data_IF_973809235814
#
_entry.id   IF_973809235814
#
_cell.length_a   1.000
_cell.length_b   1.000
_cell.length_c   1.000
_cell.angle_alpha   90.00
_cell.angle_beta   90.00
_cell.angle_gamma   90.00
#
_symmetry.space_group_name_H-M   'P 1'
#
loop_
_entity.id
_entity.type
_entity.pdbx_description
1 polymer ?
#
# COMPACT_ATOMS: atom_id res chain seq x y z
N UNK A 1 -15.24 22.51 -18.56
CA UNK A 1 -15.33 22.40 -17.36
C UNK A 1 -14.66 21.15 -16.45
N UNK A 2 -15.40 19.52 -16.77
CA UNK A 2 -15.02 18.71 -15.59
C UNK A 2 -13.85 17.94 -16.16
N UNK A 3 -13.79 17.94 -17.51
CA UNK A 3 -12.57 16.97 -17.92
C UNK A 3 -11.37 17.99 -17.80
N UNK A 4 -11.26 18.98 -17.66
CA UNK A 4 -9.97 19.58 -17.32
C UNK A 4 -9.66 19.94 -15.69
N UNK A 5 -10.66 19.42 -15.02
CA UNK A 5 -9.98 19.94 -13.56
C UNK A 5 -10.25 18.04 -13.41
N UNK A 6 -10.70 16.76 -13.91
CA UNK A 6 -10.31 15.76 -13.74
C UNK A 6 -8.71 14.98 -14.19
N UNK A 7 -8.41 16.36 -15.51
CA UNK A 7 -7.14 15.69 -15.97
C UNK A 7 -5.89 16.73 -14.84
N UNK A 8 -6.59 17.43 -14.35
CA UNK A 8 -5.34 18.55 -13.14
C UNK A 8 -5.19 17.43 -11.63
N UNK A 9 -6.37 16.58 -11.47
CA UNK A 9 -6.66 15.87 -10.42
C UNK A 9 -5.85 14.19 -10.71
N UNK A 10 -5.88 14.05 -11.84
CA UNK A 10 -4.92 12.95 -12.35
C UNK A 10 -3.41 13.27 -11.77
N UNK A 11 -3.06 14.40 -12.72
CA UNK A 11 -1.86 14.87 -12.50
C UNK A 11 -1.42 15.15 -10.95
N UNK A 12 -1.99 15.34 -10.34
CA UNK A 12 -2.13 15.70 -8.60
C UNK A 12 -1.26 14.27 -8.17
N UNK A 13 -2.37 13.30 -8.50
CA UNK A 13 -2.46 12.24 -7.57
C UNK A 13 -1.25 11.59 -8.39
N UNK A 14 -0.84 11.52 -9.73
CA UNK A 14 0.28 10.67 -10.42
C UNK A 14 1.59 11.69 -9.77
N UNK A 15 1.47 12.83 -9.58
CA UNK A 15 2.62 13.20 -8.51
C UNK A 15 3.03 12.92 -7.24
N UNK A 16 2.16 12.57 -6.55
CA UNK A 16 2.38 12.26 -4.88
C UNK A 16 2.24 10.83 -4.81
N UNK A 17 1.99 10.13 -5.81
CA UNK A 17 2.09 8.61 -6.17
C UNK A 17 3.92 8.27 -6.72
N UNK A 18 4.80 9.27 -7.06
CA UNK A 18 6.00 9.20 -7.61
C UNK A 18 5.48 8.59 -9.10
N UNK A 19 4.29 8.36 -9.80
CA UNK A 19 4.61 7.92 -11.04
C UNK A 19 5.40 8.52 -11.84
N UNK A 20 6.41 7.89 -12.75
CA UNK A 20 7.57 8.30 -13.45
C UNK A 20 7.11 9.23 -14.69
N UNK A 21 8.27 10.21 -14.67
CA UNK A 21 7.72 11.08 -15.33
C UNK A 21 7.60 10.76 -16.76
N UNK A 22 7.57 9.76 -17.14
CA UNK A 22 7.38 9.64 -18.84
C UNK A 22 6.11 9.16 -18.64
N UNK A 23 5.72 8.26 -17.51
CA UNK A 23 3.92 8.27 -17.90
C UNK A 23 3.13 9.23 -17.09
N UNK A 24 3.31 10.29 -16.86
CA UNK A 24 2.47 11.46 -16.42
C UNK A 24 1.80 11.61 -17.66
N UNK A 25 0.68 11.55 -17.27
CA UNK A 25 -0.78 12.51 -18.06
C UNK A 25 -1.16 13.80 -17.67
N UNK A 26 -0.06 14.89 -18.33
CA UNK A 26 0.14 15.78 -18.47
C UNK A 26 -1.06 16.64 -19.26
N UNK A 27 -1.87 17.29 -19.01
CA UNK A 27 -3.28 17.99 -19.51
C UNK A 27 -2.52 18.96 -20.48
N UNK A 28 -2.95 19.42 -21.68
CA UNK A 28 -2.68 20.04 -22.94
C UNK A 28 -2.50 21.13 -22.46
N UNK A 29 -1.67 21.82 -23.26
CA UNK A 29 -0.50 23.27 -22.86
C UNK A 29 -2.20 24.37 -22.67
N UNK A 30 -3.09 24.16 -23.08
CA UNK A 30 -4.31 25.29 -23.63
C UNK A 30 -5.19 25.37 -22.03
N UNK A 31 -4.91 23.99 -21.47
CA UNK A 31 -5.31 23.37 -20.35
C UNK A 31 -4.50 23.59 -18.73
N UNK A 32 -3.21 23.42 -19.37
CA UNK A 32 -2.74 23.55 -18.13
C UNK A 32 -1.82 24.99 -17.52
N UNK A 33 -1.83 25.91 -19.04
CA UNK A 33 -1.46 27.40 -18.45
C UNK A 33 -2.51 28.00 -18.27
N UNK A 34 -3.95 27.63 -18.33
CA UNK A 34 -4.90 28.55 -17.56
C UNK A 34 -4.50 29.11 -15.62
N UNK A 35 -5.29 30.32 -15.71
CA UNK A 35 -5.26 30.70 -14.68
C UNK A 35 -5.70 29.59 -13.49
N UNK A 36 -6.83 28.86 -13.56
CA UNK A 36 -7.45 27.78 -13.12
C UNK A 36 -6.08 27.06 -12.59
N UNK A 37 -6.09 26.34 -13.84
CA UNK A 37 -5.09 24.78 -13.61
C UNK A 37 -3.85 25.30 -12.70
N UNK A 38 -3.28 26.84 -13.36
CA UNK A 38 -1.98 27.39 -12.15
C UNK A 38 -2.61 27.57 -10.69
N UNK A 39 -3.39 28.07 -10.46
CA UNK A 39 -3.96 28.29 -9.03
C UNK A 39 -4.01 27.01 -8.37
N UNK A 40 -4.71 25.65 -9.44
CA UNK A 40 -4.83 24.22 -8.72
C UNK A 40 -3.34 24.15 -8.19
N UNK A 41 -2.36 24.34 -9.67
CA UNK A 41 -1.16 23.37 -9.13
C UNK A 41 -0.28 23.72 -8.03
N UNK A 42 -0.56 25.57 -7.92
CA UNK A 42 -0.25 26.16 -6.61
C UNK A 42 -0.61 25.83 -5.19
N UNK A 43 -1.79 25.61 -5.15
CA UNK A 43 -2.66 25.23 -3.76
C UNK A 43 -2.64 23.75 -3.54
N UNK A 44 -2.81 22.41 -4.67
CA UNK A 44 -3.06 21.28 -4.77
C UNK A 44 -1.55 20.81 -4.59
N UNK A 45 -0.52 21.24 -5.34
CA UNK A 45 0.66 20.27 -5.36
C UNK A 45 1.85 21.45 -4.61
N UNK A 46 2.25 22.22 -4.84
CA UNK A 46 3.52 23.36 -4.55
C UNK A 46 2.74 23.73 -2.62
N UNK A 47 2.02 23.97 -2.75
CA UNK A 47 1.45 24.33 -0.89
C UNK A 47 0.31 23.34 -0.49
N UNK A 48 0.61 22.45 -0.73
CA UNK A 48 -0.22 21.62 -0.09
C UNK A 48 0.24 20.73 0.89
N UNK A 49 -1.14 20.56 2.01
CA UNK A 49 -0.56 20.04 3.52
C UNK A 49 -0.40 18.37 3.00
N UNK A 50 -0.11 17.92 2.20
CA UNK A 50 0.39 16.06 1.77
C UNK A 50 1.80 16.59 1.67
N UNK A 51 2.74 15.68 2.60
CA UNK A 51 4.14 15.53 2.47
C UNK A 51 4.73 15.16 1.00
N UNK A 52 5.33 15.95 0.90
CA UNK A 52 5.95 16.40 -1.30
C UNK A 52 6.74 15.12 -0.92
N UNK A 53 6.92 14.09 -2.39
CA UNK A 53 8.19 13.52 -2.91
C UNK A 53 9.39 13.91 -2.53
N UNK A 54 10.49 12.62 -2.46
CA UNK A 54 11.74 13.63 -2.43
C UNK A 54 12.27 14.47 -3.61
N UNK A 55 13.09 15.19 -3.05
CA UNK A 55 13.22 16.54 -4.28
C UNK A 55 14.02 16.16 -5.62
N UNK A 56 14.62 14.46 -5.84
CA UNK A 56 14.99 14.41 -7.22
C UNK A 56 13.70 13.93 -8.05
N UNK A 57 13.07 13.00 -7.23
CA UNK A 57 11.54 13.22 -8.00
C UNK A 57 10.44 14.44 -8.80
N UNK A 58 10.62 15.48 -7.29
CA UNK A 58 10.13 16.56 -7.68
C UNK A 58 10.76 17.54 -9.01
N UNK A 59 12.14 17.21 -9.10
CA UNK A 59 12.92 18.02 -10.23
C UNK A 59 12.70 17.14 -11.84
N UNK A 60 12.41 15.88 -11.46
CA UNK A 60 11.92 15.30 -12.78
C UNK A 60 10.56 15.86 -13.26
N UNK A 61 9.53 15.51 -12.51
CA UNK A 61 8.22 16.06 -12.31
C UNK A 61 8.07 17.08 -13.23
N UNK A 62 8.62 18.24 -12.34
CA UNK A 62 8.83 19.86 -12.99
C UNK A 62 9.64 19.91 -14.44
N UNK A 63 10.79 19.06 -14.67
CA UNK A 63 11.22 19.23 -16.10
C UNK A 63 10.35 18.53 -17.07
N UNK A 64 9.24 18.04 -17.10
CA UNK A 64 8.19 17.45 -17.65
C UNK A 64 7.36 18.28 -17.84
N UNK A 65 6.78 18.87 -16.65
CA UNK A 65 5.38 20.07 -16.34
C UNK A 65 5.74 21.06 -16.83
N UNK A 66 6.89 21.95 -16.55
CA UNK A 66 7.08 23.37 -16.78
C UNK A 66 7.22 23.76 -18.21
N UNK A 67 8.04 22.58 -19.05
CA UNK A 67 7.94 23.35 -20.82
C UNK A 67 6.53 23.67 -20.94
N UNK A 68 5.34 22.82 -20.86
CA UNK A 68 4.00 22.90 -21.50
C UNK A 68 3.28 24.27 -20.62
N UNK A 69 3.69 24.28 -19.41
CA UNK A 69 3.05 25.49 -18.79
C UNK A 69 3.84 26.71 -19.77
N UNK A 70 4.87 27.12 -20.02
CA UNK A 70 5.80 27.90 -20.38
C UNK A 70 4.71 28.40 -21.75
N UNK A 71 4.35 27.24 -22.42
CA UNK A 71 3.38 28.17 -23.41
C UNK A 71 2.52 28.85 -23.70
N UNK A 72 2.24 28.98 -22.38
CA UNK A 72 1.05 30.43 -21.90
C UNK A 72 1.88 31.06 -20.08
N UNK A 73 1.64 32.27 -20.27
CA UNK A 73 1.73 32.95 -18.74
C UNK A 73 2.31 32.12 -17.71
N UNK A 74 3.32 32.13 -17.03
CA UNK A 74 3.32 31.02 -15.96
C UNK A 74 3.51 31.50 -14.44
N UNK A 75 2.75 31.45 -13.67
CA UNK A 75 2.71 31.79 -12.00
C UNK A 75 4.17 31.85 -11.59
N UNK A 76 4.27 33.27 -10.89
CA UNK A 76 5.78 34.09 -10.10
C UNK A 76 5.92 32.95 -9.21
N UNK A 77 4.74 31.97 -8.69
CA UNK A 77 5.27 31.45 -7.42
C UNK A 77 5.82 30.26 -7.79
N UNK A 78 5.18 29.18 -8.91
CA UNK A 78 5.50 28.33 -9.55
C UNK A 78 7.22 28.74 -9.91
N UNK A 79 7.41 29.36 -10.80
CA UNK A 79 9.03 29.61 -11.20
C UNK A 79 10.00 29.67 -10.10
N UNK A 80 9.33 30.46 -9.04
CA UNK A 80 10.44 30.85 -8.04
C UNK A 80 10.66 29.54 -7.23
N UNK A 81 9.36 28.71 -6.76
CA UNK A 81 9.35 27.16 -6.00
C UNK A 81 10.15 26.44 -7.47
N UNK A 82 10.55 26.00 -8.53
CA UNK A 82 10.77 25.08 -9.64
C UNK A 82 12.57 25.82 -9.63
N UNK A 83 12.73 27.51 -9.45
CA UNK A 83 14.11 27.24 -9.68
C UNK A 83 14.81 27.27 -8.40
N UNK A 84 14.18 27.23 -7.09
CA UNK A 84 14.80 26.99 -5.61
C UNK A 84 14.77 25.04 -5.49
N UNK A 85 13.92 24.56 -6.09
CA UNK A 85 14.31 23.10 -5.94
C UNK A 85 15.51 22.80 -6.90
N UNK A 86 15.66 23.62 -8.02
CA UNK A 86 17.07 23.13 -9.05
C UNK A 86 18.04 23.85 -8.73
N UNK A 87 17.98 25.12 -7.78
CA UNK A 87 19.52 25.49 -7.26
C UNK A 87 19.86 24.63 -5.84
N UNK A 88 18.67 23.71 -5.80
CA UNK A 88 19.50 23.03 -4.34
C UNK A 88 20.38 21.88 -4.61
N UNK A 89 21.46 21.10 -3.62
CA UNK A 89 22.37 20.88 -3.60
C UNK A 89 21.93 19.02 -3.78
N UNK A 90 22.25 18.12 -4.70
CA UNK A 90 21.66 17.27 -4.88
C UNK A 90 22.53 16.07 -4.12
N UNK A 91 21.98 15.84 -3.14
CA UNK A 91 22.37 14.52 -1.78
C UNK A 91 22.43 13.16 -2.97
N UNK A 92 24.07 12.76 -3.54
CA UNK A 92 23.93 11.94 -4.62
C UNK A 92 24.21 10.56 -3.66
N UNK A 93 23.60 10.61 -2.65
CA UNK A 93 23.68 9.19 -1.75
C UNK A 93 23.01 8.44 -1.62
N UNK A 94 23.01 7.24 -1.38
CA UNK A 94 21.54 6.30 -1.82
C UNK A 94 20.24 7.01 -2.41
N UNK A 95 19.54 5.77 -2.95
CA UNK A 95 18.33 6.14 -3.33
C UNK A 95 17.57 7.09 -1.96
N UNK A 96 17.10 7.75 -1.72
CA UNK A 96 16.53 8.68 -1.16
C UNK A 96 14.95 7.87 -0.51
N UNK A 97 14.70 7.45 0.82
CA UNK A 97 13.32 7.45 1.22
C UNK A 97 12.50 8.48 0.59
N UNK A 98 10.95 8.23 0.31
CA UNK A 98 10.57 9.11 -0.76
C UNK A 98 8.99 8.92 -0.01
N UNK A 99 8.43 9.78 0.72
CA UNK A 99 7.09 10.14 0.95
C UNK A 99 6.29 9.92 -0.58
N UNK A 100 5.57 8.91 -0.47
CA UNK A 100 4.31 8.75 -1.28
C UNK A 100 2.98 8.55 -1.03
N UNK A 101 2.00 9.10 -1.44
CA UNK A 101 0.67 9.38 -0.73
C UNK A 101 -0.20 8.77 -2.07
N UNK A 102 -1.09 8.29 -2.04
CA UNK A 102 -1.91 7.30 -2.81
C UNK A 102 -2.91 8.42 -2.06
N UNK A 103 -3.71 9.00 -3.12
CA UNK A 103 -4.86 9.55 -2.71
C UNK A 103 -6.30 9.16 -4.33
N UNK A 104 -7.55 8.95 -2.86
CA UNK A 104 -8.68 8.20 -3.84
C UNK A 104 -9.69 8.78 -2.92
N UNK A 105 -10.79 8.58 -3.29
CA UNK A 105 -12.07 9.00 -3.20
C UNK A 105 -13.34 7.73 -2.26
N UNK A 106 -12.98 8.08 -0.84
CA UNK A 106 -13.93 7.13 -0.40
C UNK A 106 -15.11 7.89 -0.32
N UNK A 107 -16.27 7.00 -0.50
CA UNK A 107 -17.93 7.70 -0.38
C UNK A 107 -18.10 9.23 -0.31
N UNK A 108 -17.22 9.41 -1.72
CA UNK A 108 -17.68 11.15 -1.97
C UNK A 108 -16.65 11.93 -1.12
N UNK A 109 -15.65 11.74 -0.20
CA UNK A 109 -15.20 12.57 0.00
C UNK A 109 -13.17 12.09 -0.29
N UNK A 110 -12.39 13.10 -0.30
CA UNK A 110 -11.46 12.66 -0.96
C UNK A 110 -10.49 11.91 0.73
N UNK A 111 -9.84 11.03 0.36
CA UNK A 111 -8.58 10.29 1.32
C UNK A 111 -7.69 9.98 0.82
N UNK A 112 -6.24 9.89 1.41
CA UNK A 112 -5.19 10.10 1.69
C UNK A 112 -4.42 8.53 2.39
N UNK A 113 -3.54 7.83 1.75
CA UNK A 113 -2.49 7.24 2.72
C UNK A 113 -1.39 7.66 2.27
N UNK A 114 -0.50 8.09 3.39
CA UNK A 114 1.12 8.57 3.26
C UNK A 114 2.34 7.53 4.11
N UNK A 115 2.71 7.00 2.94
CA UNK A 115 4.26 5.92 3.63
C UNK A 115 4.98 6.89 2.97
N UNK A 116 6.26 6.07 3.90
CA UNK A 116 7.73 6.27 3.51
C UNK A 116 8.30 5.20 2.97
N UNK A 117 8.45 5.41 1.25
CA UNK A 117 8.90 4.43 1.00
C UNK A 117 10.29 4.49 0.40
N UNK A 118 11.39 3.10 0.27
CA UNK A 118 12.65 3.49 -0.26
C UNK A 118 12.24 2.85 -2.01
N UNK A 119 13.04 3.50 -2.77
CA UNK A 119 13.08 3.51 -4.20
C UNK A 119 13.70 1.98 -4.67
N UNK A 120 13.98 1.43 -3.55
CA UNK A 120 15.29 -0.19 -4.17
C UNK A 120 14.07 -1.08 -3.62
N UNK A 121 14.12 -2.17 -4.65
CA UNK A 121 13.12 -3.39 -4.82
C UNK A 121 13.32 -4.65 -3.88
N UNK A 122 14.91 -4.34 -3.36
CA UNK A 122 15.36 -5.57 -2.27
C UNK A 122 16.91 -4.39 -1.70
N UNK A 123 16.31 -4.04 -0.28
CA UNK A 123 17.52 -3.56 0.54
C UNK A 123 17.49 -4.39 1.88
N UNK A 124 18.93 -5.12 1.71
CA UNK A 124 18.95 -5.42 3.17
C UNK A 124 18.41 -6.98 3.33
N UNK A 125 18.18 -7.54 2.29
CA UNK A 125 17.45 -9.07 2.52
C UNK A 125 15.73 -8.37 2.93
N UNK A 126 15.43 -7.54 2.87
CA UNK A 126 13.75 -6.75 3.13
C UNK A 126 13.33 -6.65 1.71
N UNK A 127 11.94 -7.35 1.71
CA UNK A 127 10.83 -6.50 0.39
C UNK A 127 9.98 -5.65 0.65
N UNK A 128 9.86 -5.63 2.29
CA UNK A 128 8.62 -4.66 2.20
C UNK A 128 8.86 -2.85 2.99
N UNK A 129 9.59 -2.91 1.96
CA UNK A 129 10.00 -1.45 1.17
C UNK A 129 9.21 -0.32 0.71
N UNK A 130 8.46 -0.99 0.07
CA UNK A 130 7.59 -0.61 -1.12
C UNK A 130 6.05 -1.12 -0.97
N UNK A 131 4.99 -0.47 -1.57
CA UNK A 131 3.67 -0.92 -1.51
C UNK A 131 3.87 -1.84 -3.09
N UNK A 132 2.93 -2.90 -2.74
CA UNK A 132 3.29 -4.11 -3.91
C UNK A 132 1.66 -3.94 -4.90
N UNK A 133 1.86 -4.54 -5.78
CA UNK A 133 0.26 -4.08 -6.75
C UNK A 133 -0.65 -4.33 -6.30
N UNK A 134 -0.39 -6.30 -5.89
CA UNK A 134 -1.53 -7.14 -5.08
C UNK A 134 -2.42 -6.43 -3.48
N UNK A 135 -1.19 -5.65 -3.36
CA UNK A 135 -2.23 -4.40 -2.24
C UNK A 135 -2.67 -3.48 -2.87
N UNK A 136 -2.18 -2.51 -3.85
CA UNK A 136 -2.98 -1.85 -5.01
C UNK A 136 -4.57 -2.62 -4.92
N UNK A 137 -4.34 -3.41 -5.60
CA UNK A 137 -5.48 -4.34 -6.55
C UNK A 137 -6.35 -4.46 -5.26
N UNK A 138 -6.21 -4.87 -3.75
CA UNK A 138 -6.90 -5.72 -2.76
C UNK A 138 -7.69 -4.38 -2.42
N UNK A 139 -7.23 -3.73 -2.25
CA UNK A 139 -7.49 -2.18 -1.73
C UNK A 139 -8.66 -1.31 -2.37
N UNK A 140 -8.52 -1.47 -3.97
CA UNK A 140 -9.72 -1.02 -5.31
C UNK A 140 -10.95 -2.26 -5.26
N UNK A 141 -10.94 -2.75 -4.77
CA UNK A 141 -11.96 -4.22 -4.17
C UNK A 141 -12.37 -4.14 -3.15
N UNK A 142 -11.71 -3.45 -1.94
CA UNK A 142 -12.05 -3.33 -1.16
C UNK A 142 -12.96 -1.88 -0.99
N UNK A 143 -12.50 -1.00 -1.30
CA UNK A 143 -13.11 0.34 -1.56
C UNK A 143 -14.73 0.30 -2.34
N UNK A 144 -14.37 -0.77 -3.69
CA UNK A 144 -15.36 -1.00 -4.28
C UNK A 144 -16.39 -1.65 -3.76
N UNK A 145 -16.33 -2.20 -2.60
CA UNK A 145 -17.19 -3.10 -1.99
C UNK A 145 -17.57 -4.59 -2.35
N UNK A 146 -16.99 -4.95 -3.50
CA UNK A 146 -16.49 -5.95 -4.29
C UNK A 146 -16.60 -7.47 -3.13
N UNK A 147 -15.77 -7.13 -2.03
CA UNK A 147 -15.43 -8.43 -1.09
C UNK A 147 -16.27 -7.82 0.61
N UNK A 148 -17.46 -7.28 0.52
CA UNK A 148 -18.37 -7.35 1.89
C UNK A 148 -17.36 -6.31 2.29
N UNK A 149 -17.94 -6.14 3.80
CA UNK A 149 -17.51 -5.31 4.77
C UNK A 149 -16.46 -6.22 5.54
N UNK A 150 -15.40 -5.65 6.10
CA UNK A 150 -14.55 -5.74 7.21
C UNK A 150 -14.27 -5.19 8.34
N UNK A 151 -14.86 -5.67 9.45
CA UNK A 151 -15.19 -4.72 10.62
C UNK A 151 -13.67 -4.92 11.55
N UNK A 152 -13.09 -5.55 11.41
CA UNK A 152 -12.25 -6.25 11.83
C UNK A 152 -10.71 -7.52 11.34
N UNK A 153 -9.94 -6.69 11.34
CA UNK A 153 -9.03 -7.74 10.19
C UNK A 153 -7.63 -7.80 10.73
N UNK A 154 -6.80 -8.99 10.47
CA UNK A 154 -5.21 -9.35 10.67
C UNK A 154 -4.74 -9.27 9.48
N UNK A 155 -3.87 -8.12 9.35
CA UNK A 155 -3.18 -8.10 7.94
C UNK A 155 -1.57 -9.05 8.55
N UNK A 156 -1.79 -9.79 7.42
CA UNK A 156 -0.20 -10.62 7.46
C UNK A 156 0.81 -10.43 6.27
N UNK A 157 2.26 -9.83 6.70
CA UNK A 157 3.09 -9.32 5.98
C UNK A 157 2.81 -8.09 5.59
N UNK A 158 2.28 -7.14 6.19
CA UNK A 158 2.03 -5.91 5.73
C UNK A 158 2.86 -5.00 5.38
N UNK A 159 4.16 -5.20 4.88
CA UNK A 159 5.23 -4.30 4.88
C UNK A 159 5.03 -2.83 4.68
N UNK A 160 4.61 -2.19 3.79
CA UNK A 160 4.61 -0.63 4.53
C UNK A 160 3.58 -0.64 5.31
N UNK A 161 2.64 -1.01 5.09
CA UNK A 161 1.06 -0.70 5.49
C UNK A 161 -0.14 -0.44 5.30
N UNK A 162 -0.09 -0.05 3.47
CA UNK A 162 -0.57 0.79 3.10
C UNK A 162 -1.97 0.04 3.25
N UNK A 163 -2.52 -1.04 3.10
CA UNK A 163 -3.76 -2.16 3.08
C UNK A 163 -3.89 -1.68 4.56
N UNK A 164 -3.26 -2.13 5.49
CA UNK A 164 -3.81 -1.60 7.01
C UNK A 164 -4.80 -0.36 7.18
N UNK A 165 -3.92 0.90 6.44
CA UNK A 165 -4.33 2.44 6.12
C UNK A 165 -5.56 2.32 5.58
N UNK A 166 -6.25 1.84 4.80
CA UNK A 166 -6.83 1.57 3.76
C UNK A 166 -8.21 0.61 4.48
N UNK A 167 -7.81 0.40 4.82
CA UNK A 167 -8.54 -1.11 6.27
C UNK A 167 -9.39 -0.13 7.09
N UNK A 168 -8.44 0.68 7.66
CA UNK A 168 -8.74 1.38 9.01
C UNK A 168 -9.26 2.71 8.47
N UNK A 169 -9.72 3.06 7.21
CA UNK A 169 -10.22 4.27 6.86
C UNK A 169 -11.52 3.86 5.79
N UNK A 170 -11.69 2.30 6.25
CA UNK A 170 -12.94 2.02 5.57
C UNK A 170 -13.94 1.11 7.02
N UNK A 171 -13.15 2.26 8.02
CA UNK A 171 -13.68 1.67 9.76
C UNK A 171 -13.78 0.08 10.17
N UNK A 172 -12.45 -0.21 9.29
CA UNK A 172 -11.98 -1.58 10.26
C UNK A 172 -10.94 -1.69 11.55
N UNK A 173 -11.08 -2.43 12.59
CA UNK A 173 -10.10 -2.63 13.46
C UNK A 173 -9.49 -3.12 13.19
N UNK A 174 -7.47 -3.03 12.70
CA UNK A 174 -6.84 -3.74 12.33
C UNK A 174 -5.21 -3.49 12.85
N UNK A 175 -5.47 -5.07 13.18
CA UNK A 175 -3.65 -5.63 13.89
C UNK A 175 -2.86 -5.97 11.97
N UNK A 176 -2.27 -4.73 11.90
CA UNK A 176 -1.38 -5.02 10.53
C UNK A 176 0.30 -5.74 11.31
N UNK A 177 0.48 -6.82 10.95
CA UNK A 177 1.93 -7.67 11.01
C UNK A 177 2.72 -7.85 10.17
N UNK A 178 4.43 -7.99 10.74
CA UNK A 178 5.01 -8.16 9.92
C UNK A 178 6.23 -8.48 10.57
N UNK A 179 7.43 -9.31 10.36
CA UNK A 179 8.40 -9.76 11.16
C UNK A 179 8.98 -8.63 11.35
N UNK A 180 10.04 -9.16 12.83
CA UNK A 180 11.02 -7.92 13.96
C UNK A 180 10.09 -7.59 15.27
N UNK A 181 11.26 -6.86 15.74
CA UNK A 181 10.91 -6.41 16.85
C UNK A 181 10.77 -4.46 16.37
N UNK A 182 10.52 -3.87 17.53
CA UNK A 182 10.48 -2.22 17.98
C UNK A 182 10.94 -1.47 18.02
N UNK A 183 12.47 -2.36 18.38
CA UNK A 183 13.91 -1.62 18.30
C UNK A 183 14.73 -2.23 17.63
N UNK A 184 14.41 -1.51 16.38
CA UNK A 184 15.49 -0.94 15.40
C UNK A 184 16.76 -1.45 16.28
N UNK A 185 17.89 -2.02 15.68
CA UNK A 185 19.05 -1.90 15.66
C UNK A 185 19.69 -0.71 16.36
N UNK A 186 19.99 0.32 17.16
CA UNK A 186 20.70 1.42 17.31
C UNK A 186 22.63 0.78 16.95
N UNK A 187 22.58 1.12 15.78
CA UNK A 187 24.41 1.31 15.57
C UNK A 187 24.81 1.83 14.16
N UNK A 188 24.93 3.18 13.86
CA UNK A 188 25.87 3.69 13.29
C UNK A 188 24.64 4.62 12.46
N UNK A 189 25.63 5.59 11.88
CA UNK A 189 24.75 6.41 10.62
C UNK A 189 24.21 5.96 9.39
N UNK A 190 23.11 5.83 9.82
CA UNK A 190 22.24 4.88 8.98
C UNK A 190 21.39 4.32 9.49
N UNK A 191 19.93 5.32 9.84
CA UNK A 191 19.11 4.60 10.40
C UNK A 191 18.35 3.14 10.39
N UNK A 192 18.35 2.10 9.57
CA UNK A 192 17.59 0.88 9.23
C UNK A 192 16.76 0.26 10.10
N UNK A 193 15.51 0.86 9.84
CA UNK A 193 14.20 0.43 10.57
C UNK A 193 13.92 -0.81 10.55
N UNK A 194 13.81 -1.82 10.80
CA UNK A 194 12.78 -3.25 11.39
C UNK A 194 11.56 -3.01 10.15
N UNK A 195 11.15 -4.09 9.37
CA UNK A 195 10.06 -4.78 8.86
C UNK A 195 8.88 -3.51 10.22
N UNK A 196 9.06 -4.51 11.45
CA UNK A 196 7.95 -3.35 11.84
C UNK A 196 8.06 -1.84 12.37
N UNK A 197 9.36 -1.47 12.55
CA UNK A 197 9.06 -0.12 12.88
C UNK A 197 9.00 0.53 11.86
N UNK A 198 8.91 0.08 10.27
CA UNK A 198 8.52 0.51 9.36
C UNK A 198 7.30 0.81 8.76
N UNK A 199 6.69 -0.42 9.63
CA UNK A 199 5.48 -0.64 9.58
C UNK A 199 4.80 0.51 10.82
N UNK A 200 4.52 0.23 11.48
CA UNK A 200 4.56 1.19 13.29
C UNK A 200 4.59 3.13 12.33
N UNK A 201 5.84 3.50 12.15
CA UNK A 201 5.69 4.72 11.63
C UNK A 201 5.15 5.00 10.25
N UNK A 202 4.72 4.22 9.56
CA UNK A 202 3.77 4.60 8.45
C UNK A 202 2.36 4.32 8.85
N UNK A 203 1.85 4.20 9.47
CA UNK A 203 0.59 3.78 10.07
C UNK A 203 0.56 5.06 10.80
N UNK A 204 1.41 5.37 11.96
CA UNK A 204 1.45 6.65 12.18
C UNK A 204 1.52 8.53 11.69
N UNK A 205 1.80 7.82 10.22
CA UNK A 205 2.20 9.12 9.38
C UNK A 205 0.52 9.62 8.61
N UNK A 206 -0.59 9.04 9.17
CA UNK A 206 -2.22 8.75 9.02
C UNK A 206 -2.54 8.99 10.02
N UNK A 207 -3.76 10.15 9.58
CA UNK A 207 -4.51 10.21 10.72
C UNK A 207 -6.17 9.42 10.17
N UNK A 208 -5.68 8.10 10.89
CA UNK A 208 -6.67 7.36 10.61
C UNK A 208 -8.18 7.28 11.47
N UNK A 209 -9.22 6.89 11.12
CA UNK A 209 -10.77 7.41 11.54
C UNK A 209 -10.83 5.66 12.68
N UNK A 210 -10.35 5.39 12.25
CA UNK A 210 -10.03 3.87 12.77
C UNK A 210 -8.66 2.99 13.40
N UNK A 211 -8.79 2.14 14.32
CA UNK A 211 -7.69 1.63 15.22
C UNK A 211 -6.81 0.95 14.01
N UNK A 212 -5.56 1.39 13.95
CA UNK A 212 -4.66 0.24 13.04
C UNK A 212 -3.51 0.27 14.10
N UNK A 213 -2.92 -0.89 13.99
CA UNK A 213 -1.81 -0.98 15.39
C UNK A 213 -0.85 -1.84 14.37
N UNK A 214 0.50 -1.74 15.02
CA UNK A 214 1.55 -2.82 14.09
C UNK A 214 1.88 -3.55 15.46
N UNK A 215 2.02 -4.96 14.65
CA UNK A 215 1.98 -6.19 15.96
C UNK A 215 3.64 -6.75 15.15
N UNK A 216 4.46 -7.38 15.37
CA UNK A 216 5.19 -8.47 15.32
C UNK A 216 4.52 -9.60 15.15
N UNK A 217 4.44 -10.47 14.51
CA UNK A 217 4.19 -12.01 14.12
C UNK A 217 4.97 -12.98 12.93
N UNK A 218 5.79 -13.91 13.44
CA UNK A 218 5.90 -15.21 12.57
C UNK A 218 5.12 -16.09 12.32
N UNK A 219 5.49 -16.30 11.06
CA UNK A 219 4.25 -17.17 10.50
C UNK A 219 4.76 -18.77 11.51
N UNK A 220 5.81 -18.49 11.37
CA UNK A 220 6.33 -20.67 11.96
C UNK A 220 5.50 -20.10 13.47
N UNK A 221 5.31 -19.36 13.92
CA UNK A 221 4.67 -19.84 15.29
C UNK A 221 3.62 -20.31 15.01
N UNK A 222 2.78 -20.56 14.47
CA UNK A 222 1.50 -20.89 14.38
C UNK A 222 1.96 -22.64 14.39
N UNK A 223 3.06 -23.38 14.31
CA UNK A 223 3.11 -24.82 14.54
C UNK A 223 3.88 -25.04 16.19
N UNK A 224 3.60 -24.04 17.21
CA UNK A 224 3.95 -23.76 18.63
C UNK A 224 2.43 -24.34 19.06
N UNK A 225 2.97 -24.37 20.82
CA UNK A 225 1.87 -24.78 21.48
C UNK A 225 1.06 -23.18 21.84
N UNK A 226 -0.31 -23.79 22.25
CA UNK A 226 -0.86 -22.26 22.79
C UNK A 226 0.25 -21.73 23.84
N UNK A 227 0.97 -22.28 24.80
CA UNK A 227 1.54 -22.35 25.74
C UNK A 227 2.62 -20.90 25.63
N UNK A 228 3.54 -21.80 24.57
CA UNK A 228 4.91 -21.16 23.76
C UNK A 228 4.89 -19.80 22.91
N UNK A 229 3.12 -19.95 22.21
CA UNK A 229 3.01 -18.80 21.17
C UNK A 229 3.21 -17.48 21.91
N UNK A 230 3.55 -16.28 20.98
CA UNK A 230 3.95 -14.85 21.48
C UNK A 230 2.32 -14.24 21.95
N UNK A 231 2.33 -13.49 22.53
CA UNK A 231 0.60 -13.34 23.24
C UNK A 231 0.02 -12.64 22.21
N UNK A 232 0.75 -11.96 20.92
CA UNK A 232 0.12 -11.35 19.78
C UNK A 232 -0.98 -12.39 19.31
N UNK A 233 -0.39 -14.22 19.18
CA UNK A 233 -1.43 -15.07 18.38
C UNK A 233 -2.86 -14.94 19.43
N UNK A 234 -2.21 -15.15 20.92
CA UNK A 234 -4.13 -14.87 21.70
C UNK A 234 -4.72 -13.87 21.09
N UNK A 235 -4.20 -12.69 21.39
CA UNK A 235 -5.45 -11.72 20.27
C UNK A 235 -5.36 -11.70 18.76
N UNK A 236 -4.59 -12.19 17.81
CA UNK A 236 -5.45 -12.34 16.56
C UNK A 236 -6.75 -13.22 17.00
N UNK A 237 -6.23 -14.34 17.54
CA UNK A 237 -7.11 -15.58 18.27
C UNK A 237 -8.43 -15.08 18.67
N UNK A 238 -8.22 -12.95 19.57
CA UNK A 238 -9.48 -13.06 20.18
C UNK A 238 -10.63 -12.22 19.46
N UNK A 239 -12.20 -13.28 19.47
CA UNK A 239 -13.37 -12.39 18.66
C UNK A 239 -13.27 -10.95 19.27
N UNK A 240 -13.36 -10.49 17.91
CA UNK A 240 -14.02 -8.57 18.20
C UNK A 240 -15.48 -8.30 17.64
N UNK A 241 -16.12 -8.06 18.78
CA UNK A 241 -17.85 -8.50 18.97
C UNK A 241 -18.32 -9.52 18.44
N UNK A 242 -17.75 -10.38 19.20
CA UNK A 242 -18.50 -11.85 18.98
C UNK A 242 -17.80 -12.76 17.66
N UNK A 243 -16.93 -12.20 16.60
CA UNK A 243 -16.34 -12.49 15.30
C UNK A 243 -14.88 -12.77 15.21
N UNK A 244 -14.29 -13.32 14.75
CA UNK A 244 -12.97 -13.71 14.84
C UNK A 244 -12.64 -12.30 13.29
N UNK A 245 -11.39 -11.76 13.38
CA UNK A 245 -10.93 -10.92 12.40
C UNK A 245 -10.83 -11.86 11.17
N UNK A 246 -11.06 -11.21 10.29
CA UNK A 246 -10.86 -11.50 8.56
C UNK A 246 -9.36 -11.34 8.58
N UNK A 247 -8.52 -12.34 7.83
CA UNK A 247 -7.36 -12.68 7.81
C UNK A 247 -7.27 -11.92 6.42
N UNK A 248 -6.51 -11.03 5.98
CA UNK A 248 -6.02 -10.20 5.01
C UNK A 248 -4.18 -10.21 4.58
N UNK A 249 -4.41 -10.50 3.13
CA UNK A 249 -2.81 -10.39 3.26
C UNK A 249 -2.56 -10.52 1.45
N UNK A 250 -1.18 -9.29 1.21
CA UNK A 250 -0.88 -8.55 -0.34
C UNK A 250 0.17 -9.03 -0.55
N UNK A 251 0.56 -9.79 -1.45
CA UNK A 251 1.98 -10.14 -1.75
C UNK A 251 3.11 -10.72 -1.12
N UNK A 252 2.46 -11.64 -0.36
CA UNK A 252 3.01 -12.21 0.58
C UNK A 252 3.47 -13.78 0.07
N UNK A 253 2.93 -14.22 -1.45
CA UNK A 253 3.44 -15.72 -1.89
C UNK A 253 4.44 -15.53 -2.64
N UNK A 254 5.58 -15.04 -2.71
CA UNK A 254 6.81 -15.09 -3.14
C UNK A 254 8.11 -16.05 -3.39
N UNK A 255 7.90 -16.56 -1.85
CA UNK A 255 9.49 -17.38 -1.10
C UNK A 255 8.51 -18.89 -1.09
N UNK A 256 8.51 -19.81 -1.76
CA UNK A 256 8.60 -21.36 -1.76
C UNK A 256 8.27 -21.86 -0.38
N UNK A 257 9.35 -21.22 0.40
CA UNK A 257 9.97 -21.80 1.46
C UNK A 257 9.10 -21.49 2.83
N UNK A 258 8.64 -20.02 2.54
CA UNK A 258 7.66 -19.24 3.43
C UNK A 258 6.10 -19.98 3.58
N UNK A 259 5.81 -20.36 1.78
CA UNK A 259 4.53 -20.83 1.99
C UNK A 259 3.78 -22.03 3.27
N UNK A 260 4.61 -22.74 3.07
CA UNK A 260 3.91 -23.48 4.11
C UNK A 260 3.60 -22.89 5.54
N UNK A 261 4.80 -22.04 6.15
CA UNK A 261 4.25 -21.68 7.60
C UNK A 261 2.93 -20.41 6.96
N UNK A 262 3.07 -19.61 6.20
CA UNK A 262 1.79 -18.87 5.46
C UNK A 262 0.49 -19.68 5.53
N UNK A 263 0.34 -20.56 5.42
CA UNK A 263 -0.47 -21.61 5.04
C UNK A 263 -0.98 -22.27 6.31
N UNK A 264 0.07 -22.51 7.40
CA UNK A 264 -0.22 -22.63 8.73
C UNK A 264 -0.85 -21.49 9.52
N UNK A 265 -0.44 -20.78 9.48
CA UNK A 265 -0.47 -19.58 10.27
C UNK A 265 -2.42 -19.41 9.43
N UNK A 266 -2.42 -18.76 8.56
CA UNK A 266 -3.73 -18.48 7.76
C UNK A 266 -4.90 -19.72 8.57
N UNK A 267 -4.48 -20.70 8.33
CA UNK A 267 -5.58 -22.40 8.68
C UNK A 267 -5.77 -22.04 10.36
N UNK A 268 -4.87 -21.63 11.36
CA UNK A 268 -5.10 -21.29 12.62
C UNK A 268 -5.95 -20.05 12.89
N UNK A 269 -5.64 -18.98 12.03
CA UNK A 269 -6.35 -17.93 12.21
C UNK A 269 -8.04 -18.08 12.04
N UNK A 270 -8.21 -18.93 11.04
CA UNK A 270 -9.61 -19.25 10.62
C UNK A 270 -9.88 -20.28 11.14
N UNK A 271 -9.25 -20.69 12.17
CA UNK A 271 -9.81 -22.08 12.52
C UNK A 271 -11.27 -21.88 13.44
N UNK A 272 -12.58 -22.43 13.30
CA UNK A 272 -13.79 -22.03 13.62
C UNK A 272 -14.04 -21.91 15.23
N UNK A 273 -14.21 -21.10 16.33
CA UNK A 273 -14.76 -20.90 17.56
C UNK A 273 -16.36 -20.37 17.42
N UNK A 274 -16.91 -20.93 16.46
CA UNK A 274 -18.40 -21.44 17.11
C UNK A 274 -19.23 -19.72 16.29
N UNK A 275 -18.45 -18.55 15.09
CA UNK A 275 -19.07 -17.85 14.81
C UNK A 275 -19.57 -18.18 13.58
N UNK A 276 -20.85 -16.99 13.41
CA UNK A 276 -21.50 -16.85 12.19
C UNK A 276 -21.44 -15.53 11.35
N UNK A 277 -21.07 -15.32 10.18
CA UNK A 277 -20.27 -16.64 9.31
C UNK A 277 -18.92 -16.54 9.74
N UNK A 278 -18.59 -18.58 9.53
CA UNK A 278 -17.26 -18.62 9.95
C UNK A 278 -16.24 -17.26 9.42
N UNK A 279 -15.14 -17.49 9.99
CA UNK A 279 -13.88 -16.74 9.65
C UNK A 279 -13.06 -16.98 8.02
N UNK A 280 -12.62 -15.88 7.63
CA UNK A 280 -12.43 -16.12 6.09
C UNK A 280 -10.76 -15.54 6.27
N UNK A 281 -10.33 -16.08 4.99
CA UNK A 281 -8.89 -15.10 4.89
C UNK A 281 -9.16 -14.52 3.15
N UNK A 282 -8.72 -13.57 3.16
CA UNK A 282 -8.39 -12.99 1.67
C UNK A 282 -7.19 -12.57 1.40
N UNK A 283 -6.84 -12.89 0.00
CA UNK A 283 -5.39 -12.68 -0.63
C UNK A 283 -4.92 -12.62 -1.33
N UNK A 284 -4.40 -11.64 -1.58
CA UNK A 284 -3.72 -11.51 -2.97
C UNK A 284 -2.67 -11.03 -3.42
N UNK A 285 -2.15 -11.89 -4.42
CA UNK A 285 -1.13 -12.34 -4.94
C UNK A 285 -1.17 -11.75 -6.72
N UNK A 286 0.32 -10.84 -6.94
CA UNK A 286 1.42 -10.81 -7.65
C UNK A 286 1.44 -11.88 -8.51
N UNK A 287 1.11 -12.90 -9.25
CA UNK A 287 1.30 -13.67 -9.72
C UNK A 287 2.82 -13.88 -10.88
N UNK A 288 3.74 -13.56 -10.22
CA UNK A 288 5.49 -13.68 -10.57
C UNK A 288 5.82 -15.01 -10.78
N UNK A 289 5.89 -15.95 -10.19
CA UNK A 289 5.95 -17.91 -10.32
C UNK A 289 4.63 -18.23 -10.18
N UNK A 290 4.29 -18.80 -11.39
CA UNK A 290 3.06 -20.16 -11.35
C UNK A 290 3.02 -20.89 -10.14
N UNK A 291 4.90 -21.36 -10.05
CA UNK A 291 4.88 -22.82 -9.43
C UNK A 291 4.50 -22.45 -7.90
N UNK A 292 5.17 -21.65 -7.11
CA UNK A 292 5.26 -20.73 -5.87
C UNK A 292 3.34 -20.55 -5.62
N UNK A 293 2.51 -20.25 -6.54
CA UNK A 293 1.37 -19.67 -6.32
C UNK A 293 0.81 -21.38 -6.18
N UNK A 294 0.66 -22.18 -7.04
CA UNK A 294 0.31 -23.69 -7.26
C UNK A 294 0.77 -24.36 -5.89
N UNK A 295 1.82 -24.26 -5.51
CA UNK A 295 2.63 -24.63 -4.20
C UNK A 295 1.23 -24.02 -3.03
N UNK A 296 1.19 -22.71 -2.90
CA UNK A 296 0.46 -22.07 -1.66
C UNK A 296 -1.25 -22.75 -1.64
N UNK A 297 -1.76 -22.81 -2.93
CA UNK A 297 -2.81 -23.68 -3.60
C UNK A 297 -3.17 -25.13 -2.25
N UNK A 298 -1.73 -25.84 -2.99
CA UNK A 298 -1.69 -27.32 -2.84
C UNK A 298 -1.64 -27.41 -0.94
N UNK A 299 -0.75 -26.42 -0.45
CA UNK A 299 -0.54 -26.80 0.70
C UNK A 299 -1.64 -25.93 2.03
N UNK A 300 -2.89 -25.18 0.93
CA UNK A 300 -4.07 -25.17 1.49
C UNK A 300 -4.79 -26.08 1.04
N UNK A 301 -4.80 -26.85 0.75
CA UNK A 301 -5.27 -28.16 0.62
C UNK A 301 -5.39 -29.03 1.21
N UNK A 302 -3.74 -29.54 1.45
CA UNK A 302 -3.51 -30.28 2.22
C UNK A 302 -3.90 -29.97 4.10
N UNK A 303 -4.30 -29.23 4.17
CA UNK A 303 -4.43 -28.38 5.33
C UNK A 303 -6.25 -28.36 5.71
N UNK A 304 -6.77 -28.98 4.85
CA UNK A 304 -8.71 -28.90 4.21
C UNK A 304 -9.37 -27.73 4.33
N UNK A 305 -8.20 -26.34 3.62
CA UNK A 305 -8.74 -24.91 3.42
C UNK A 305 -9.17 -25.44 2.60
N UNK A 306 -10.56 -24.55 1.82
CA UNK A 306 -10.81 -23.93 0.78
C UNK A 306 -10.65 -23.05 0.06
N UNK A 307 -9.75 -23.17 -0.96
CA UNK A 307 -9.59 -22.25 -1.96
C UNK A 307 -10.65 -21.61 -2.83
N UNK A 308 -11.14 -20.22 -2.99
CA UNK A 308 -12.07 -20.05 -4.40
C UNK A 308 -11.09 -18.68 -4.96
N UNK A 309 -10.66 -18.97 -6.06
CA UNK A 309 -10.24 -17.71 -6.84
C UNK A 309 -11.30 -16.97 -7.38
N UNK A 310 -11.52 -15.39 -6.64
CA UNK A 310 -12.54 -14.20 -7.16
C UNK A 310 -12.41 -14.08 -8.51
N UNK A 311 -13.54 -14.09 -9.29
CA UNK A 311 -13.42 -13.46 -10.30
C UNK A 311 -13.85 -11.94 -10.50
N UNK A 312 -12.86 -10.83 -10.27
CA UNK A 312 -12.52 -9.62 -10.20
C UNK A 312 -11.74 -8.58 -11.24
N UNK A 313 -13.12 -8.28 -11.87
CA UNK A 313 -13.09 -7.15 -12.82
C UNK A 313 -10.98 -6.22 -13.02
N UNK A 314 -10.75 -6.65 -14.09
CA UNK A 314 -9.10 -5.76 -14.38
C UNK A 314 -9.37 -4.41 -13.86
N UNK A 315 -8.00 -3.57 -13.77
CA UNK A 315 -7.68 -2.47 -12.98
C UNK A 315 -7.54 -1.59 -14.12
N UNK A 316 -7.59 -1.88 -15.38
CA UNK A 316 -6.09 -0.90 -16.61
C UNK A 316 -6.97 0.46 -17.02
N UNK A 317 -8.05 1.16 -16.53
CA UNK A 317 -8.53 1.91 -17.83
C UNK A 317 -8.74 2.89 -17.06
N UNK A 318 -8.77 3.26 -15.69
CA UNK A 318 -8.90 3.84 -14.25
C UNK A 318 -8.85 3.79 -13.01
N UNK A 319 -7.35 3.40 -12.43
CA UNK A 319 -6.84 2.43 -11.43
C UNK A 319 -7.34 3.79 -10.17
N UNK A 320 -7.60 2.88 -9.16
CA UNK A 320 -8.15 4.39 -7.87
C UNK A 320 -6.59 4.32 -6.96
N UNK A 321 -5.57 3.44 -7.29
CA UNK A 321 -4.23 4.02 -7.11
C UNK A 321 -3.14 4.04 -7.62
N UNK A 322 -2.72 5.18 -8.22
CA UNK A 322 -1.28 5.24 -8.85
C UNK A 322 -0.31 5.03 -8.25
N UNK A 323 0.73 4.13 -9.89
CA UNK A 323 2.02 3.70 -8.75
C UNK A 323 3.34 3.95 -10.02
N UNK A 324 4.62 3.45 -9.27
CA UNK A 324 5.54 3.50 -10.69
C UNK A 324 5.35 2.12 -11.69
N UNK A 325 4.66 1.74 -11.89
CA UNK A 325 4.13 0.88 -13.22
C UNK A 325 4.57 -0.13 -13.19
N UNK A 326 5.54 -0.95 -12.20
CA UNK A 326 6.61 -1.40 -12.16
C UNK A 326 5.76 -3.08 -12.80
N UNK A 327 4.84 -3.45 -11.87
CA UNK A 327 4.20 -4.97 -12.06
C UNK A 327 3.00 -4.10 -13.38
N UNK A 328 2.84 -3.43 -13.97
CA UNK A 328 2.14 -3.23 -15.31
C UNK A 328 1.96 -4.28 -16.32
N UNK A 329 0.55 -4.60 -15.99
CA UNK A 329 0.46 -6.16 -16.98
C UNK A 329 0.24 -7.38 -16.12
N UNK A 330 0.96 -7.21 -15.13
CA UNK A 330 1.17 -8.44 -14.27
C UNK A 330 -0.11 -9.01 -13.85
N UNK A 331 -0.57 -10.52 -13.68
CA UNK A 331 -1.60 -11.04 -13.13
C UNK A 331 -1.99 -10.78 -11.71
N UNK A 332 -2.59 -10.07 -11.25
CA UNK A 332 -2.92 -10.33 -10.15
C UNK A 332 -4.33 -11.37 -9.55
N UNK A 333 -4.12 -12.18 -8.81
CA UNK A 333 -5.31 -13.00 -8.16
C UNK A 333 -5.69 -12.76 -6.38
N UNK A 334 -6.69 -13.12 -6.39
CA UNK A 334 -7.30 -12.76 -4.84
C UNK A 334 -8.23 -14.11 -4.65
N UNK A 335 -7.64 -14.50 -3.60
CA UNK A 335 -8.18 -15.92 -3.24
C UNK A 335 -8.99 -16.11 -1.86
N UNK A 336 -10.17 -15.64 -1.52
CA UNK A 336 -10.44 -16.29 -0.26
C UNK A 336 -10.82 -17.52 -0.09
N UNK A 337 -10.20 -17.52 0.97
CA UNK A 337 -9.84 -18.68 1.87
C UNK A 337 -10.76 -19.15 3.37
N UNK A 338 -11.92 -20.39 3.48
CA UNK A 338 -12.29 -20.87 4.36
C UNK A 338 -11.58 -22.31 5.01
N UNK A 339 -12.13 -22.59 6.14
CA UNK A 339 -12.25 -23.98 6.12
C UNK A 339 -13.42 -25.03 5.61
N UNK A 340 -13.32 -25.86 5.42
CA UNK A 340 -14.10 -26.70 5.10
C UNK A 340 -15.23 -27.37 5.87
#
# INVERSE_FOLDING_TARGET
MPAAAAALETLRRQYFALVPPYLLRVPAPAELASADAQQFLVSRVLESDLPPPEAGYQRTFWRRVLPVLEEGAVDERIYEAVAQLMAAPSNAAAPPASHKTFIYDLAGQERAVTLLEEQVVVQAGTTGLRTWTAALFLAHYLLAGNLGPVPAAIELGAGTGFLAAVLAQLGADVIATDLGDEEGEEEGEGQRRTPLGRLTANLALNNLPSPARAAALDWADAALSPEDRPPIWAEALAPVNGARRTVVAADVIYDPDLVPLLAGAIDLLISPAGEVPPPVAIIAATVRNEDTFALFLAECEKRHLSTQLLDLASIDDAPTFWDTALDRGTRVQVVRISKQ
#
